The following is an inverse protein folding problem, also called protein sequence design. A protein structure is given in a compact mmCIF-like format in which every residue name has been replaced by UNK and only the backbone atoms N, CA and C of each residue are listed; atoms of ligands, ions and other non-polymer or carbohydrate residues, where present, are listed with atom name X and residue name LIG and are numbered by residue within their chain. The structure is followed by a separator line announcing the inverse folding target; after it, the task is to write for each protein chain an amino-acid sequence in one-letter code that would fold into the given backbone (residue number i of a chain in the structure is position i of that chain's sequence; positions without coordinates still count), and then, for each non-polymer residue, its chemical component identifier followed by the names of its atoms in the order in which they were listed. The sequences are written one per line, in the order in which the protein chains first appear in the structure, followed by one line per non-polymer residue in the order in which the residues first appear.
data_IF_844273268588
#
_entry.id   IF_844273268588
#
_cell.length_a   1.000
_cell.length_b   1.000
_cell.length_c   1.000
_cell.angle_alpha   90.00
_cell.angle_beta   90.00
_cell.angle_gamma   90.00
#
_symmetry.space_group_name_H-M   'P 1'
#
loop_
_entity.id
_entity.type
_entity.pdbx_description
1 polymer ?
#
# COMPACT_ATOMS: atom_id res chain seq x y z
N UNK A 1 45.87 -2.03 0.54
CA UNK A 1 45.43 -0.68 0.77
C UNK A 1 43.58 -0.64 1.11
N UNK A 2 43.33 0.03 2.54
CA UNK A 2 41.70 -0.07 3.00
C UNK A 2 41.49 0.83 1.92
N UNK A 3 40.53 1.27 1.24
CA UNK A 3 39.47 2.33 0.62
C UNK A 3 39.31 2.74 1.74
N UNK A 4 39.96 4.45 2.10
CA UNK A 4 39.06 5.62 3.29
C UNK A 4 37.54 5.83 2.48
N UNK A 5 36.97 5.33 3.61
CA UNK A 5 35.92 6.17 3.28
C UNK A 5 35.26 7.37 2.54
N UNK A 6 34.87 7.57 1.87
CA UNK A 6 34.62 8.75 0.51
C UNK A 6 33.71 9.38 1.78
N UNK A 7 33.71 10.82 2.47
CA UNK A 7 32.81 11.47 2.61
C UNK A 7 32.11 11.73 1.95
N UNK A 8 31.21 11.51 1.51
CA UNK A 8 30.10 11.49 0.78
C UNK A 8 29.45 13.10 0.68
N UNK A 9 29.60 14.25 0.20
CA UNK A 9 29.32 15.34 0.42
C UNK A 9 27.76 15.64 0.01
N UNK A 10 27.23 15.20 1.07
CA UNK A 10 25.68 15.47 1.26
C UNK A 10 25.52 17.04 1.04
N UNK A 11 25.04 17.90 0.49
CA UNK A 11 24.53 19.15 0.30
C UNK A 11 23.80 19.32 2.01
N UNK A 12 24.50 19.98 2.42
CA UNK A 12 24.38 20.49 3.99
C UNK A 12 22.68 21.71 4.14
N UNK A 13 22.69 21.60 3.45
CA UNK A 13 20.91 21.91 3.57
C UNK A 13 19.88 21.16 2.49
N UNK A 14 18.83 20.98 2.86
CA UNK A 14 17.92 20.47 2.21
C UNK A 14 17.17 21.53 1.57
N UNK A 15 16.86 21.58 0.21
CA UNK A 15 16.57 22.54 -0.64
C UNK A 15 15.11 23.04 0.30
N UNK A 16 15.05 23.98 0.46
CA UNK A 16 14.01 24.72 1.46
C UNK A 16 12.10 24.52 0.59
N UNK A 17 12.47 24.52 -1.05
CA UNK A 17 11.09 24.04 -1.54
C UNK A 17 9.92 23.23 -1.48
N UNK A 18 10.42 22.29 -0.44
CA UNK A 18 9.16 21.59 0.04
C UNK A 18 9.46 21.19 1.44
N UNK A 19 8.33 22.01 2.51
CA UNK A 19 8.76 21.73 4.05
C UNK A 19 8.99 20.55 4.35
N UNK A 20 10.18 20.01 4.98
CA UNK A 20 10.97 19.03 5.62
C UNK A 20 11.98 19.25 5.98
N UNK A 21 11.77 19.83 7.10
CA UNK A 21 12.79 19.57 8.74
C UNK A 21 12.35 18.48 9.52
N UNK A 22 11.71 17.29 9.22
CA UNK A 22 12.01 16.56 10.36
C UNK A 22 11.97 15.05 9.83
N UNK A 23 12.89 14.06 10.56
CA UNK A 23 12.87 12.85 10.59
C UNK A 23 11.65 12.27 10.88
N UNK A 24 11.59 11.09 10.08
CA UNK A 24 10.09 10.23 9.63
C UNK A 24 8.78 10.55 9.29
N UNK A 25 8.94 11.78 8.75
CA UNK A 25 7.73 12.45 8.17
C UNK A 25 6.68 11.22 7.43
N UNK A 26 7.33 10.93 6.70
CA UNK A 26 6.37 9.81 5.70
C UNK A 26 5.77 8.63 6.47
N UNK A 27 6.51 8.42 8.01
CA UNK A 27 5.96 7.24 8.66
C UNK A 27 5.04 8.01 9.17
N UNK A 28 5.47 8.93 9.85
CA UNK A 28 3.87 9.93 10.37
C UNK A 28 2.58 10.30 9.72
N UNK A 29 3.15 10.41 8.54
CA UNK A 29 1.96 10.71 7.68
C UNK A 29 1.07 9.27 7.63
N UNK A 30 2.16 8.08 7.10
CA UNK A 30 1.16 7.06 7.51
C UNK A 30 0.55 6.68 8.85
N UNK A 31 1.27 7.34 9.98
CA UNK A 31 0.46 7.17 11.15
C UNK A 31 -0.23 7.45 11.70
N UNK A 32 -0.56 8.80 10.80
CA UNK A 32 -1.85 9.72 11.34
C UNK A 32 -2.91 9.51 10.73
N UNK A 33 -2.71 9.46 9.31
CA UNK A 33 -3.63 8.10 8.82
C UNK A 33 -3.84 7.10 9.09
N UNK A 34 -3.43 6.29 8.80
CA UNK A 34 -3.81 4.76 10.18
C UNK A 34 -4.41 4.70 11.16
N UNK A 35 -3.94 6.23 11.82
CA UNK A 35 -4.55 5.77 13.05
C UNK A 35 -6.44 6.48 13.19
N UNK A 36 -6.47 7.31 12.47
CA UNK A 36 -7.29 8.37 11.98
C UNK A 36 -8.52 7.09 11.31
N UNK A 37 -8.04 5.99 10.44
CA UNK A 37 -8.86 5.07 9.84
C UNK A 37 -9.36 3.74 10.07
N UNK A 38 -7.77 3.94 11.92
CA UNK A 38 -8.67 2.65 12.32
C UNK A 38 -9.38 3.35 14.08
N UNK A 39 -9.67 4.32 13.80
CA UNK A 39 -10.04 5.17 15.19
C UNK A 39 -12.33 5.51 14.26
N UNK A 40 -12.56 5.62 13.10
CA UNK A 40 -13.17 5.35 12.09
C UNK A 40 -13.63 4.18 12.10
N UNK A 41 -12.81 2.87 11.84
CA UNK A 41 -13.53 1.71 12.47
C UNK A 41 -13.73 1.40 13.68
N UNK A 42 -13.01 1.69 14.80
CA UNK A 42 -13.49 1.34 16.03
C UNK A 42 -14.98 2.13 16.45
N UNK A 43 -14.95 3.14 15.73
CA UNK A 43 -16.36 4.18 15.85
C UNK A 43 -17.69 3.03 15.32
N UNK A 44 -17.35 2.10 14.32
CA UNK A 44 -18.52 1.83 12.84
C UNK A 44 -18.16 0.33 14.09
N UNK A 45 -17.46 -0.22 14.37
CA UNK A 45 -17.25 -1.14 15.49
C UNK A 45 -18.53 -1.05 16.94
N UNK A 46 -18.04 0.27 17.72
CA UNK A 46 -18.89 0.56 18.69
C UNK A 46 -20.58 0.09 18.14
N UNK A 47 -20.69 1.03 17.18
CA UNK A 47 -22.23 0.95 16.43
C UNK A 47 -22.50 0.35 16.23
N UNK A 48 -21.78 -0.98 16.01
CA UNK A 48 -22.14 -2.89 16.49
C UNK A 48 -22.62 -2.78 14.37
N UNK A 49 -22.31 -1.61 13.37
CA UNK A 49 -22.08 -2.24 11.99
C UNK A 49 -21.26 -3.11 11.72
N UNK A 50 -20.19 -3.65 12.29
CA UNK A 50 -19.90 -4.49 11.45
C UNK A 50 -20.06 -6.01 11.96
N UNK A 51 -21.13 -5.69 12.91
CA UNK A 51 -21.70 -7.05 13.46
C UNK A 51 -22.82 -7.83 12.29
N UNK A 52 -23.62 -6.04 11.96
CA UNK A 52 -24.44 -6.37 10.89
C UNK A 52 -23.93 -6.99 9.24
N UNK A 53 -22.35 -6.55 9.06
CA UNK A 53 -21.83 -7.09 7.99
C UNK A 53 -21.42 -8.77 7.86
N UNK A 54 -20.97 -9.30 9.01
CA UNK A 54 -20.99 -10.64 9.13
C UNK A 54 -22.06 -11.21 9.47
N UNK A 55 -23.01 -11.21 10.00
CA UNK A 55 -24.61 -11.78 10.08
C UNK A 55 -25.00 -12.28 8.89
N UNK A 56 -24.82 -10.78 7.97
CA UNK A 56 -25.09 -10.68 6.79
C UNK A 56 -24.61 -11.42 5.66
N UNK A 57 -23.63 -11.90 5.84
CA UNK A 57 -22.18 -12.43 4.83
C UNK A 57 -22.19 -14.11 5.32
N UNK A 58 -23.22 -14.55 5.16
CA UNK A 58 -22.87 -16.25 5.45
C UNK A 58 -21.88 -17.07 4.70
N UNK A 59 -20.98 -16.26 3.78
CA UNK A 59 -19.99 -16.94 3.46
C UNK A 59 -18.55 -16.59 4.11
N UNK A 60 -18.88 -15.65 5.03
CA UNK A 60 -17.27 -15.22 5.14
C UNK A 60 -16.62 -14.51 4.61
N UNK A 61 -16.85 -14.53 3.31
CA UNK A 61 -16.19 -13.52 2.62
C UNK A 61 -15.40 -12.08 2.97
N UNK A 62 -16.41 -11.51 3.46
CA UNK A 62 -16.10 -10.59 4.39
C UNK A 62 -14.99 -10.60 5.33
N UNK A 63 -15.10 -11.46 6.22
CA UNK A 63 -13.74 -11.30 6.88
C UNK A 63 -12.53 -12.03 6.18
N UNK A 64 -12.48 -12.66 5.16
CA UNK A 64 -11.35 -13.09 4.44
C UNK A 64 -10.78 -12.32 3.72
N UNK A 65 -11.54 -11.07 3.06
CA UNK A 65 -11.04 -9.91 2.42
C UNK A 65 -11.16 -8.69 3.53
N UNK A 66 -10.89 -8.95 4.99
CA UNK A 66 -10.90 -7.91 5.77
C UNK A 66 -9.11 -8.81 6.23
N UNK A 67 -9.12 -9.73 6.23
CA UNK A 67 -7.62 -10.50 6.37
C UNK A 67 -7.02 -10.24 5.47
N UNK A 68 -6.94 -10.48 4.07
CA UNK A 68 -6.10 -9.62 2.87
C UNK A 68 -5.94 -8.81 3.10
N UNK A 69 -6.91 -7.21 3.38
CA UNK A 69 -6.71 -6.27 3.82
C UNK A 69 -5.18 -6.04 5.14
N UNK A 70 -5.19 -6.67 6.14
CA UNK A 70 -4.57 -6.89 7.41
C UNK A 70 -3.10 -7.19 6.78
N UNK A 71 -2.96 -8.45 6.00
CA UNK A 71 -1.23 -8.67 4.63
C UNK A 71 -1.19 -7.89 3.79
N UNK A 72 -1.82 -6.94 3.41
CA UNK A 72 -1.61 -6.09 2.95
C UNK A 72 -1.39 -4.65 3.15
N UNK A 73 -1.67 -4.57 4.20
CA UNK A 73 -0.79 -3.16 5.67
C UNK A 73 -0.07 -3.56 6.04
N UNK A 74 0.24 -4.80 6.67
CA UNK A 74 1.26 -5.22 7.42
C UNK A 74 2.53 -5.19 6.24
N UNK A 75 2.15 -5.34 4.91
CA UNK A 75 3.23 -5.92 4.22
C UNK A 75 3.67 -3.75 4.01
N UNK A 76 2.46 -2.87 3.86
CA UNK A 76 3.16 -1.81 3.55
C UNK A 76 3.64 -1.56 4.49
N UNK A 77 3.11 -1.15 5.72
CA UNK A 77 4.18 -0.86 6.56
C UNK A 77 5.53 -0.93 6.87
N UNK A 78 6.34 -2.45 6.76
CA UNK A 78 7.18 -2.68 6.70
C UNK A 78 8.30 -1.82 5.20
N UNK A 79 7.32 -1.89 4.42
CA UNK A 79 7.72 -1.46 3.27
C UNK A 79 8.26 -0.01 3.58
N UNK A 80 7.56 1.04 3.86
CA UNK A 80 7.03 1.94 4.37
C UNK A 80 8.97 2.52 5.27
N UNK A 81 8.45 1.55 5.99
CA UNK A 81 9.67 1.39 7.25
C UNK A 81 11.02 1.43 6.83
N UNK A 82 11.34 0.26 5.52
CA UNK A 82 12.52 0.00 5.09
C UNK A 82 12.63 1.74 4.34
N UNK A 83 11.90 1.94 3.82
CA UNK A 83 12.51 3.35 3.14
C UNK A 83 12.68 4.68 3.85
N UNK A 84 12.16 4.68 4.77
CA UNK A 84 12.37 5.92 5.53
C UNK A 84 13.53 5.66 6.18
N UNK A 85 14.28 4.31 6.48
CA UNK A 85 15.42 4.04 7.06
C UNK A 85 16.38 4.54 6.17
N UNK A 86 16.16 3.92 4.61
CA UNK A 86 17.30 4.48 3.59
C UNK A 86 17.07 5.60 3.38
N UNK A 87 16.08 6.33 3.09
CA UNK A 87 16.24 7.95 3.44
C UNK A 87 17.06 8.58 4.45
N UNK A 88 16.54 8.61 5.76
CA UNK A 88 17.17 9.26 6.81
C UNK A 88 18.73 8.99 6.69
N UNK A 89 19.25 7.81 6.00
CA UNK A 89 20.94 7.01 5.66
C UNK A 89 21.24 7.62 4.55
N UNK A 90 20.59 8.50 3.36
CA UNK A 90 20.91 9.50 2.54
C UNK A 90 21.19 10.59 3.54
N UNK A 91 20.40 11.09 3.94
CA UNK A 91 20.01 12.25 4.48
C UNK A 91 21.32 12.30 5.81
N UNK A 92 21.70 11.47 6.85
CA UNK A 92 23.07 11.55 7.69
C UNK A 92 23.94 10.60 7.79
N UNK A 93 24.81 11.30 6.75
CA UNK A 93 25.96 9.79 6.71
C UNK A 93 26.58 9.04 7.73
N UNK A 94 26.54 9.46 8.77
CA UNK A 94 27.35 8.62 9.92
C UNK A 94 26.49 7.13 10.25
N UNK A 95 25.18 7.19 10.19
CA UNK A 95 24.56 6.11 10.37
C UNK A 95 24.44 4.73 9.45
N UNK A 96 25.12 5.12 7.95
CA UNK A 96 25.05 3.81 7.34
C UNK A 96 26.73 2.79 7.28
N UNK A 97 26.43 1.87 7.93
CA UNK A 97 27.31 0.93 7.97
C UNK A 97 26.91 -0.31 7.37
N UNK A 98 25.35 -0.07 6.40
CA UNK A 98 25.22 -1.65 5.89
C UNK A 98 23.82 -1.14 5.13
N UNK A 99 23.68 0.36 4.74
CA UNK A 99 22.86 0.71 3.49
C UNK A 99 22.65 -0.18 2.55
N UNK A 100 21.57 -0.47 1.12
CA UNK A 100 21.64 -0.99 0.30
C UNK A 100 21.90 0.72 -0.63
N UNK A 101 21.37 2.10 0.38
CA UNK A 101 21.68 3.08 -0.77
C UNK A 101 23.25 2.98 -0.70
N UNK A 102 23.88 2.68 0.43
CA UNK A 102 25.34 2.68 0.25
C UNK A 102 26.22 2.54 -0.77
N UNK A 103 25.50 0.85 -0.93
CA UNK A 103 25.77 0.35 -2.11
C UNK A 103 25.56 0.91 -3.06
N UNK A 104 24.95 1.45 -3.67
CA UNK A 104 24.35 2.15 -4.99
C UNK A 104 25.13 3.14 -5.29
N UNK A 105 25.58 4.10 -4.26
CA UNK A 105 26.52 5.15 -4.13
C UNK A 105 27.32 4.87 -4.90
N UNK A 106 28.31 3.70 -4.17
CA UNK A 106 29.57 3.37 -4.35
C UNK A 106 29.94 2.75 -5.67
N UNK A 107 28.49 2.11 -6.35
CA UNK A 107 28.72 1.38 -7.46
C UNK A 107 28.30 2.42 -8.50
N UNK A 108 28.06 3.74 -8.42
CA UNK A 108 27.83 4.63 -9.19
C UNK A 108 29.20 5.11 -9.38
N UNK A 109 29.76 5.71 -7.97
CA UNK A 109 30.81 6.60 -8.10
C UNK A 109 31.90 6.40 -8.88
N UNK A 110 32.02 5.40 -9.75
CA UNK A 110 33.44 5.37 -10.67
C UNK A 110 32.89 5.23 -12.41
N UNK A 111 31.42 4.97 -12.61
CA UNK A 111 30.84 4.68 -13.57
C UNK A 111 30.84 5.99 -14.78
N UNK A 112 30.76 6.25 -16.12
CA UNK A 112 30.77 7.55 -16.76
C UNK A 112 29.27 7.61 -17.09
N UNK A 113 29.17 8.78 -17.19
CA UNK A 113 27.63 9.14 -17.24
C UNK A 113 26.00 8.02 -18.02
N UNK A 114 26.83 7.41 -19.11
CA UNK A 114 25.62 7.04 -19.88
C UNK A 114 26.02 5.79 -18.96
N UNK A 115 26.65 4.77 -17.99
CA UNK A 115 26.24 3.67 -17.31
C UNK A 115 25.61 4.25 -16.44
N UNK A 116 25.87 5.25 -15.63
CA UNK A 116 25.39 6.12 -14.63
C UNK A 116 23.39 6.14 -14.56
N UNK A 117 23.36 6.42 -16.15
CA UNK A 117 22.29 6.58 -16.13
C UNK A 117 21.45 4.93 -16.31
N UNK A 118 21.79 4.12 -17.09
CA UNK A 118 21.34 2.88 -16.65
C UNK A 118 21.26 2.03 -15.42
N UNK A 119 21.73 2.81 -14.63
CA UNK A 119 21.81 2.04 -13.15
C UNK A 119 20.95 2.83 -12.57
N UNK A 120 20.55 4.16 -12.59
CA UNK A 120 19.60 4.91 -12.62
C UNK A 120 17.82 4.44 -12.62
N UNK A 121 17.70 4.26 -13.97
CA UNK A 121 16.56 3.73 -14.74
C UNK A 121 15.98 2.37 -13.93
N UNK A 122 17.45 1.31 -13.90
CA UNK A 122 17.24 -0.26 -13.11
C UNK A 122 16.76 0.19 -11.55
N UNK A 123 17.16 0.95 -10.93
CA UNK A 123 17.12 1.26 -10.01
C UNK A 123 15.28 1.54 -9.43
N UNK A 124 14.97 2.46 -10.34
CA UNK A 124 13.67 2.96 -10.56
C UNK A 124 12.63 1.80 -10.68
N UNK A 125 13.17 0.99 -11.82
CA UNK A 125 12.39 -0.02 -12.19
C UNK A 125 12.30 -1.20 -10.94
N UNK A 126 13.40 -1.25 -10.23
CA UNK A 126 13.40 -2.52 -9.07
C UNK A 126 12.22 -1.57 -8.17
N UNK A 127 12.69 -0.26 -7.74
CA UNK A 127 11.97 -0.14 -6.53
C UNK A 127 10.22 0.19 -6.82
N UNK A 128 9.63 0.57 -7.96
CA UNK A 128 8.23 0.50 -8.86
C UNK A 128 7.97 -1.41 -8.77
N UNK A 129 8.61 -2.21 -8.98
CA UNK A 129 8.21 -3.25 -9.19
C UNK A 129 7.92 -4.06 -7.62
N UNK A 130 9.02 -3.60 -6.56
CA UNK A 130 8.97 -3.95 -5.24
C UNK A 130 7.82 -3.43 -4.39
N UNK A 131 7.13 -2.09 -4.76
CA UNK A 131 6.32 -1.58 -4.02
C UNK A 131 4.78 -2.08 -4.59
N UNK A 132 4.61 -2.48 -6.05
CA UNK A 132 3.99 -2.61 -6.79
C UNK A 132 3.30 -3.80 -6.15
N UNK A 133 3.55 -4.64 -4.95
CA UNK A 133 3.07 -5.75 -4.70
C UNK A 133 1.36 -5.17 -3.62
N UNK A 134 1.78 -3.93 -2.96
CA UNK A 134 0.76 -3.33 -1.90
C UNK A 134 -0.28 -3.27 -3.44
N UNK A 135 -0.05 -2.68 -4.40
CA UNK A 135 -1.19 -2.04 -4.85
C UNK A 135 -1.52 -3.52 -6.11
N UNK A 136 -1.27 -4.53 -5.90
CA UNK A 136 -1.84 -5.84 -6.24
C UNK A 136 -2.51 -6.65 -5.36
N UNK A 137 -2.13 -6.63 -4.19
CA UNK A 137 -3.40 -6.85 -2.90
C UNK A 137 -4.28 -6.00 -3.09
N UNK A 138 -4.10 -4.48 -3.11
CA UNK A 138 -5.22 -3.63 -2.72
C UNK A 138 -6.36 -4.03 -4.24
N UNK A 139 -5.69 -4.11 -5.56
CA UNK A 139 -6.65 -4.70 -6.71
C UNK A 139 -7.16 -6.27 -6.24
N UNK A 140 -6.77 -6.62 -5.74
CA UNK A 140 -7.59 -8.20 -5.19
C UNK A 140 -8.23 -8.06 -4.33
N UNK A 141 -8.71 -6.83 -3.13
CA UNK A 141 -9.94 -6.60 -2.43
C UNK A 141 -10.75 -6.61 -3.26
N UNK A 142 -10.66 -6.01 -3.84
CA UNK A 142 -12.01 -5.14 -5.15
C UNK A 142 -12.74 -6.63 -5.77
N UNK A 143 -11.66 -7.67 -6.45
CA UNK A 143 -12.06 -8.67 -6.92
C UNK A 143 -12.66 -9.98 -6.02
N UNK A 144 -12.61 -9.62 -5.18
CA UNK A 144 -13.11 -10.35 -3.82
C UNK A 144 -14.41 -10.01 -3.28
N UNK A 145 -14.31 -8.91 -3.55
CA UNK A 145 -16.00 -8.32 -3.64
C UNK A 145 -16.72 -8.29 -4.56
N UNK A 146 -16.09 -8.41 -5.58
CA UNK A 146 -17.18 -8.76 -6.80
C UNK A 146 -17.53 -10.09 -6.98
N UNK A 147 -16.35 -11.11 -6.61
CA UNK A 147 -16.96 -12.31 -6.30
C UNK A 147 -18.31 -13.00 -5.67
N UNK A 148 -17.95 -12.00 -3.86
CA UNK A 148 -19.08 -11.87 -3.23
C UNK A 148 -20.30 -11.19 -3.75
N UNK A 149 -20.56 -10.67 -4.89
CA UNK A 149 -21.17 -10.19 -5.71
C UNK A 149 -22.23 -11.20 -6.52
N UNK A 150 -21.07 -11.98 -6.62
CA UNK A 150 -21.98 -13.38 -7.86
C UNK A 150 -22.03 -14.65 -6.93
N UNK A 151 -21.56 -14.56 -5.77
CA UNK A 151 -21.69 -15.50 -4.69
C UNK A 151 -23.69 -14.77 -4.32
N UNK A 152 -23.71 -13.90 -3.98
CA UNK A 152 -24.67 -13.39 -3.18
C UNK A 152 -26.12 -13.37 -3.97
N UNK A 153 -25.56 -13.48 -5.68
CA UNK A 153 -26.79 -13.29 -6.59
C UNK A 153 -27.05 -15.29 -6.62
N UNK A 154 -26.34 -15.89 -6.41
CA UNK A 154 -26.08 -17.28 -6.60
C UNK A 154 -27.00 -17.77 -5.43
N UNK A 155 -26.73 -17.34 -4.11
CA UNK A 155 -27.84 -17.46 -2.98
C UNK A 155 -29.28 -17.00 -3.21
N UNK A 156 -29.14 -15.59 -4.34
CA UNK A 156 -30.36 -14.87 -4.07
C UNK A 156 -31.15 -15.87 -4.98
N UNK A 157 -31.05 -16.26 -6.19
CA UNK A 157 -31.35 -16.85 -7.05
C UNK A 157 -31.97 -18.66 -6.97
N UNK A 158 -30.95 -18.99 -5.85
CA UNK A 158 -31.19 -20.59 -5.46
C UNK A 158 -32.28 -21.05 -4.85
N UNK A 159 -33.03 -20.12 -3.95
CA UNK A 159 -34.44 -19.43 -3.28
C UNK A 159 -35.68 -19.19 -3.91
N UNK A 160 -35.70 -19.32 -5.42
CA UNK A 160 -36.34 -19.03 -6.29
C UNK A 160 -36.71 -19.77 -7.07
N UNK A 161 -38.28 -20.45 -6.71
CA UNK A 161 -38.60 -21.92 -7.85
C UNK A 161 -39.98 -21.44 -8.78
N UNK A 162 -39.51 -21.14 -9.76
CA UNK A 162 -40.66 -20.65 -11.06
C UNK A 162 -42.37 -21.45 -10.53
N UNK A 163 -41.76 -23.05 -10.56
CA UNK A 163 -43.17 -23.91 -10.25
C UNK A 163 -44.74 -23.27 -9.35
N UNK A 164 -43.61 -22.71 -7.91
CA UNK A 164 -44.18 -22.51 -6.68
C UNK A 164 -44.92 -20.85 -6.88
N UNK A 165 -44.56 -20.03 -7.73
CA UNK A 165 -44.20 -18.62 -7.50
C UNK A 165 -45.80 -18.22 -7.43
N UNK A 166 -47.02 -19.00 -8.05
CA UNK A 166 -47.96 -17.92 -7.76
C UNK A 166 -48.76 -18.87 -6.31
N UNK A 167 -47.63 -19.56 -5.85
CA UNK A 167 -48.22 -20.20 -3.94
C UNK A 167 -48.16 -18.55 -2.74
N UNK A 168 -48.83 -18.28 -2.65
CA UNK A 168 -48.40 -17.19 -1.32
C UNK A 168 -47.90 -17.86 -0.60
N UNK A 169 -47.65 -18.87 0.09
CA UNK A 169 -47.13 -19.36 1.13
C UNK A 169 -45.44 -19.73 0.35
N UNK A 170 -45.21 -19.43 -0.66
CA UNK A 170 -44.07 -19.29 -0.96
C UNK A 170 -43.00 -18.80 -1.19
N UNK A 171 -44.16 -17.78 -1.52
CA UNK A 171 -43.38 -15.70 -1.30
C UNK A 171 -43.03 -15.62 -0.22
N UNK A 172 -42.69 -15.54 0.87
CA UNK A 172 -41.87 -15.03 1.57
C UNK A 172 -40.96 -16.02 2.00
N UNK A 173 -40.30 -17.40 2.02
CA UNK A 173 -39.54 -17.99 2.05
C UNK A 173 -38.53 -17.06 0.81
N UNK A 174 -38.75 -17.37 -0.50
CA UNK A 174 -38.31 -16.31 -1.65
C UNK A 174 -37.78 -15.22 -1.65
N UNK A 175 -38.34 -14.64 -0.81
CA UNK A 175 -37.95 -13.06 -0.76
C UNK A 175 -36.96 -12.72 0.78
N UNK A 176 -37.13 -13.99 1.38
CA UNK A 176 -35.80 -14.13 2.45
C UNK A 176 -34.56 -14.80 1.68
N UNK A 177 -34.52 -15.27 0.82
CA UNK A 177 -33.60 -16.12 0.10
C UNK A 177 -32.96 -15.09 -0.70
N UNK A 178 -33.48 -14.16 -1.47
CA UNK A 178 -33.18 -12.75 -1.93
C UNK A 178 -32.79 -11.61 -1.60
N UNK A 179 -33.43 -11.46 -0.43
CA UNK A 179 -32.63 -10.56 0.54
C UNK A 179 -31.31 -10.81 1.60
N UNK A 180 -31.16 -12.43 1.85
CA UNK A 180 -30.08 -12.95 2.11
C UNK A 180 -28.90 -12.33 0.98
N UNK A 181 -29.62 -13.51 -0.21
CA UNK A 181 -28.33 -13.22 -1.14
C UNK A 181 -28.00 -11.89 -1.77
N UNK A 182 -28.47 -11.35 -1.79
CA UNK A 182 -28.30 -9.56 -1.99
C UNK A 182 -27.56 -8.82 -0.68
N UNK A 183 -27.67 -9.47 0.30
CA UNK A 183 -26.71 -8.17 1.35
C UNK A 183 -26.10 -9.08 1.24
N UNK A 184 -25.49 -10.62 1.53
CA UNK A 184 -24.01 -10.91 0.91
C UNK A 184 -23.55 -10.26 -0.47
N UNK A 185 -23.94 -9.69 -1.70
CA UNK A 185 -23.33 -9.04 -2.81
C UNK A 185 -23.44 -7.74 -2.37
N UNK A 186 -23.95 -7.21 -1.79
CA UNK A 186 -23.53 -5.40 -1.01
C UNK A 186 -22.45 -5.47 -0.14
N UNK A 187 -22.97 -6.63 0.64
CA UNK A 187 -21.63 -5.91 1.81
C UNK A 187 -20.43 -6.27 1.60
N UNK A 188 -20.09 -7.25 0.91
CA UNK A 188 -18.91 -8.05 0.45
C UNK A 188 -17.93 -7.29 -0.85
N UNK A 189 -18.68 -6.63 -1.27
CA UNK A 189 -19.00 -5.27 -2.61
C UNK A 189 -18.40 -4.02 -1.53
N UNK A 190 -19.21 -3.51 -0.77
CA UNK A 190 -18.97 -2.62 0.40
C UNK A 190 -17.73 -2.72 0.70
N UNK A 191 -17.13 -3.80 1.57
CA UNK A 191 -15.91 -3.95 2.69
C UNK A 191 -14.88 -4.08 1.80
N UNK A 192 -15.15 -4.69 0.02
CA UNK A 192 -13.77 -4.90 -0.86
C UNK A 192 -13.30 -3.53 -1.32
N UNK A 193 -14.08 -2.83 -1.46
CA UNK A 193 -14.07 -1.34 -1.80
C UNK A 193 -13.32 -0.48 -0.86
N UNK A 194 -14.02 -0.29 0.00
CA UNK A 194 -13.42 1.01 1.26
C UNK A 194 -12.47 0.44 1.73
N UNK A 195 -12.09 -1.02 1.90
CA UNK A 195 -10.59 -1.42 2.39
C UNK A 195 -9.52 -1.13 0.94
N UNK A 196 -9.72 -1.54 -0.51
CA UNK A 196 -9.07 -1.09 -1.54
C UNK A 196 -8.46 0.48 -1.31
N UNK A 197 -9.62 1.40 -0.85
CA UNK A 197 -9.53 2.48 -1.33
C UNK A 197 -8.31 3.12 0.07
N UNK A 198 -8.68 2.61 1.34
CA UNK A 198 -7.86 2.19 2.68
C UNK A 198 -6.50 1.89 1.86
N UNK A 199 -6.03 1.11 1.62
CA UNK A 199 -4.69 0.34 1.48
C UNK A 199 -4.35 1.16 0.10
N UNK A 200 -5.02 1.75 -0.90
CA UNK A 200 -4.61 2.36 -1.87
C UNK A 200 -3.75 3.79 -1.09
N UNK A 201 -4.56 4.49 -0.63
CA UNK A 201 -3.74 5.65 0.18
C UNK A 201 -2.74 5.42 0.68
N UNK A 202 -2.22 3.88 1.31
CA UNK A 202 -1.12 3.67 2.25
C UNK A 202 0.08 3.72 0.56
N UNK A 203 -0.37 3.02 0.08
CA UNK A 203 0.23 2.69 -1.33
C UNK A 203 0.63 4.12 -1.86
N UNK A 204 -0.24 4.90 -1.96
CA UNK A 204 0.37 6.24 -2.67
C UNK A 204 1.50 7.02 -1.72
N UNK A 205 1.50 6.63 -0.23
CA UNK A 205 2.79 7.24 0.96
C UNK A 205 3.60 6.44 0.53
N UNK A 206 3.78 5.47 0.31
CA UNK A 206 4.81 4.21 0.13
C UNK A 206 5.40 4.64 -0.97
N UNK A 207 4.66 4.81 -2.34
CA UNK A 207 5.28 5.32 -3.84
C UNK A 207 5.91 6.64 -3.45
N UNK A 208 5.10 7.58 -3.00
CA UNK A 208 6.07 8.91 -3.04
C UNK A 208 7.44 8.60 -2.22
N UNK A 209 7.35 8.03 -1.11
CA UNK A 209 8.40 7.59 -0.43
C UNK A 209 9.74 6.99 -1.41
N UNK A 210 9.04 6.42 -2.17
CA UNK A 210 10.28 5.47 -3.07
C UNK A 210 10.67 6.41 -4.17
N UNK A 211 9.99 7.04 -4.96
CA UNK A 211 10.18 8.30 -5.91
C UNK A 211 11.18 9.10 -5.51
N UNK A 212 11.19 9.70 -4.40
CA UNK A 212 11.49 10.89 -3.65
C UNK A 212 13.22 10.09 -2.93
N UNK A 213 13.37 8.66 -2.32
CA UNK A 213 14.38 7.94 -2.06
C UNK A 213 15.16 7.74 -3.55
N UNK A 214 14.54 7.58 -4.92
CA UNK A 214 15.11 7.50 -6.16
C UNK A 214 15.81 8.25 -6.27
N UNK A 215 14.76 9.56 -6.83
CA UNK A 215 15.56 11.01 -7.17
C UNK A 215 16.74 11.42 -6.36
N UNK A 216 16.92 11.60 -4.87
CA UNK A 216 17.68 12.06 -3.91
C UNK A 216 18.79 11.15 -4.60
N UNK A 217 19.14 9.31 -4.58
CA UNK A 217 20.14 8.55 -5.27
C UNK A 217 20.82 9.34 -5.72
N UNK A 218 19.96 9.58 -7.26
CA UNK A 218 20.36 9.90 -8.12
C UNK A 218 21.30 11.34 -8.27
N UNK A 219 20.50 12.43 -7.70
CA UNK A 219 21.02 13.21 -7.84
C UNK A 219 22.59 13.70 -7.07
N UNK A 220 22.57 12.96 -5.87
CA UNK A 220 23.63 12.37 -4.77
C UNK A 220 24.97 11.82 -5.96
N UNK A 221 24.39 10.81 -6.64
CA UNK A 221 25.34 10.05 -8.01
C UNK A 221 25.82 10.77 -8.47
N UNK A 222 25.07 11.87 -9.04
CA UNK A 222 25.80 12.93 -10.15
C UNK A 222 26.64 13.78 -9.85
N UNK A 223 26.33 14.62 -8.34
CA UNK A 223 26.59 15.54 -7.62
C UNK A 223 28.33 15.15 -7.64
N UNK A 224 28.37 13.55 -7.28
CA UNK A 224 29.42 13.60 -6.82
C UNK A 224 30.69 12.97 -8.11
N UNK A 225 30.06 13.13 -9.39
CA UNK A 225 30.80 12.61 -10.61
C UNK A 225 31.10 13.77 -10.86
N UNK A 226 30.80 15.30 -10.90
CA UNK A 226 31.55 16.17 -11.20
C UNK A 226 32.84 16.52 -10.71
N UNK A 227 33.90 16.52 -11.31
CA UNK A 227 35.54 17.01 -11.03
C UNK A 227 35.21 18.79 -10.24
N UNK A 228 35.71 18.74 -9.09
CA UNK A 228 35.79 19.89 -8.46
C UNK A 228 36.68 20.89 -9.22
N UNK A 229 35.61 22.11 -9.13
CA UNK A 229 36.24 23.13 -9.98
C UNK A 229 37.37 23.93 -9.00
N UNK A 230 38.76 23.65 -9.63
CA UNK A 230 40.05 23.97 -9.01
C UNK A 230 39.52 25.55 -8.50
#
# INVERSE_FOLDING_TARGET
MPCAARSWNVPAKPDKGLGEGYPHLLVLRFAVFNLSALALLGAVYIQGWVNVVIEADVTGLSVAIFGVFLGGLGVCAGKIWKISRELDCVRNTESCSASWAATYLKEVGGRGSGSRGITADALRVNLANRIAVVRQVAASLVLLGLIGTVLGFVIALSGVNPETAGDVRAIAPMVTALISGMSVALYTTLVGAVLHLWLMVNYRFLAGGAVKLATSLVSLGEANAEPRPD
#
